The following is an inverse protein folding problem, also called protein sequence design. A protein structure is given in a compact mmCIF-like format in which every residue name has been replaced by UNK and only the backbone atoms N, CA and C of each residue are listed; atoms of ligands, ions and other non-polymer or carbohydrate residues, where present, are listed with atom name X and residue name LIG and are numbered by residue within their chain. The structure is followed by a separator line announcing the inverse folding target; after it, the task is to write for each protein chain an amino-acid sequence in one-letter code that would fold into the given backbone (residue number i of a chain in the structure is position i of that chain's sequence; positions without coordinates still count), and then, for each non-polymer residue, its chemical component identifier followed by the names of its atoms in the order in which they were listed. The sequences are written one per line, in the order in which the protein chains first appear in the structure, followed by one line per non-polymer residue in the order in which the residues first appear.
data_IF_359224366509
#
_entry.id   IF_359224366509
#
_cell.length_a   1.000
_cell.length_b   1.000
_cell.length_c   1.000
_cell.angle_alpha   90.00
_cell.angle_beta   90.00
_cell.angle_gamma   90.00
#
_symmetry.space_group_name_H-M   'P 1'
#
loop_
_entity.id
_entity.type
_entity.pdbx_description
1 polymer ?
#
# COMPACT_ATOMS: atom_id res chain seq x y z
N UNK A 1 -8.23 7.49 33.54
CA UNK A 1 -8.09 7.53 32.34
C UNK A 1 -8.34 5.55 31.93
N UNK A 2 -9.89 5.17 31.83
CA UNK A 2 -9.98 3.58 31.84
C UNK A 2 -9.51 3.24 30.12
N UNK A 3 -8.12 2.78 30.47
CA UNK A 3 -7.14 2.17 28.92
C UNK A 3 -8.07 0.92 28.63
N UNK A 4 -8.72 0.24 29.17
CA UNK A 4 -9.41 -1.22 28.64
C UNK A 4 -10.69 -1.25 28.34
N UNK A 5 -11.08 -0.02 27.19
CA UNK A 5 -12.53 -0.01 26.62
C UNK A 5 -12.56 -0.74 25.51
N UNK A 6 -13.31 -1.50 25.01
CA UNK A 6 -13.42 -2.10 23.50
C UNK A 6 -15.07 -0.95 23.23
N UNK A 7 -14.53 -0.78 21.77
CA UNK A 7 -15.54 -0.22 20.75
C UNK A 7 -15.33 0.80 20.22
N UNK A 8 -16.25 1.25 19.43
CA UNK A 8 -16.03 2.67 18.55
C UNK A 8 -14.95 3.83 18.91
N UNK A 9 -14.16 4.27 18.01
CA UNK A 9 -13.28 5.19 18.58
C UNK A 9 -11.89 4.95 19.16
N UNK A 10 -11.90 3.43 19.48
CA UNK A 10 -10.46 2.70 19.08
C UNK A 10 -9.59 2.46 18.08
N UNK A 11 -8.03 2.59 18.00
CA UNK A 11 -7.62 2.04 17.14
C UNK A 11 -7.28 0.35 17.29
N UNK A 12 -7.41 -0.72 16.59
CA UNK A 12 -6.95 -2.26 17.04
C UNK A 12 -6.00 -1.97 16.07
N UNK A 13 -4.86 -2.88 16.96
CA UNK A 13 -3.86 -3.17 16.16
C UNK A 13 -3.24 -4.92 16.60
N UNK A 14 -2.49 -5.79 15.51
CA UNK A 14 -2.29 -7.06 16.14
C UNK A 14 -1.46 -7.19 17.04
N UNK A 15 -1.94 -7.85 17.98
CA UNK A 15 -1.40 -8.12 19.90
C UNK A 15 0.40 -8.41 19.75
N UNK A 16 0.78 -9.00 18.57
CA UNK A 16 2.29 -9.28 18.39
C UNK A 16 2.79 -8.62 16.81
N UNK A 17 2.40 -7.50 17.25
CA UNK A 17 3.26 -6.66 16.45
C UNK A 17 4.48 -6.03 16.66
N UNK A 18 5.63 -5.97 15.35
CA UNK A 18 7.35 -5.46 15.73
C UNK A 18 6.98 -4.38 16.75
N UNK A 19 7.83 -4.64 17.51
CA UNK A 19 8.76 -3.98 18.93
C UNK A 19 8.45 -2.29 18.00
N UNK A 20 9.04 -2.16 16.65
CA UNK A 20 9.40 -1.07 16.33
C UNK A 20 8.07 -0.31 15.45
N UNK A 21 6.92 -0.73 15.62
CA UNK A 21 5.86 -0.19 15.24
C UNK A 21 5.14 1.02 15.53
N UNK A 22 4.84 0.97 16.34
CA UNK A 22 4.64 2.11 17.18
C UNK A 22 5.73 3.68 16.93
N UNK A 23 6.94 3.28 16.47
CA UNK A 23 8.24 4.22 16.56
C UNK A 23 7.60 4.66 14.76
N UNK A 24 6.97 3.58 13.79
CA UNK A 24 7.02 3.85 12.55
C UNK A 24 5.67 4.29 12.11
N UNK A 25 5.05 3.99 13.28
CA UNK A 25 3.63 4.69 12.53
C UNK A 25 3.48 5.57 13.17
N UNK A 26 4.14 6.85 13.89
CA UNK A 26 5.00 7.82 14.21
C UNK A 26 5.80 9.17 13.64
N UNK A 27 6.41 7.72 12.65
CA UNK A 27 7.78 8.37 11.87
C UNK A 27 7.46 9.84 11.30
N UNK A 28 6.07 9.88 11.05
CA UNK A 28 6.32 11.25 9.92
C UNK A 28 5.45 12.75 11.19
N UNK A 29 5.60 13.95 10.72
CA UNK A 29 5.64 15.08 10.81
C UNK A 29 5.36 16.03 10.10
N UNK A 30 3.89 16.56 10.79
CA UNK A 30 3.64 18.05 10.05
C UNK A 30 4.69 19.12 10.27
N UNK A 31 5.78 19.70 9.49
CA UNK A 31 6.77 20.61 9.22
C UNK A 31 6.72 21.52 8.08
N UNK A 32 7.14 23.11 8.39
CA UNK A 32 7.05 23.88 7.25
C UNK A 32 8.03 23.27 6.04
N UNK A 33 7.09 23.79 5.30
CA UNK A 33 7.93 23.47 4.00
C UNK A 33 9.51 24.60 3.60
N UNK A 34 10.27 24.04 3.42
CA UNK A 34 11.79 24.69 3.80
C UNK A 34 11.42 25.82 2.87
N UNK A 35 10.97 25.96 2.00
CA UNK A 35 10.67 27.38 0.77
C UNK A 35 9.72 27.96 0.80
N UNK A 36 8.27 26.93 1.03
CA UNK A 36 7.49 27.76 0.77
C UNK A 36 6.80 28.61 2.23
N UNK A 37 6.43 30.05 2.53
CA UNK A 37 5.90 30.30 3.92
C UNK A 37 4.50 29.80 3.85
N UNK A 38 4.32 29.70 5.02
CA UNK A 38 2.72 29.23 5.71
C UNK A 38 3.18 27.72 5.39
N UNK A 39 3.29 26.76 4.33
CA UNK A 39 2.78 25.71 3.55
C UNK A 39 3.84 24.70 4.82
N UNK A 40 2.71 23.85 5.11
CA UNK A 40 3.18 22.97 6.05
C UNK A 40 2.85 21.42 4.95
N UNK A 41 4.20 20.75 5.21
CA UNK A 41 4.40 18.94 4.65
C UNK A 41 4.52 18.13 5.26
N UNK A 42 3.95 16.86 5.12
CA UNK A 42 4.25 15.29 5.47
C UNK A 42 5.56 15.40 5.72
N UNK A 43 6.53 15.33 6.18
CA UNK A 43 7.61 14.91 6.09
C UNK A 43 7.85 13.47 7.27
N UNK A 44 9.24 12.55 6.84
CA UNK A 44 9.61 11.58 7.85
C UNK A 44 10.64 12.22 8.43
N UNK A 45 10.93 11.87 10.08
CA UNK A 45 11.70 12.30 10.48
C UNK A 45 13.51 11.36 10.32
N UNK A 46 14.04 11.94 10.27
CA UNK A 46 15.72 11.85 10.23
C UNK A 46 15.94 10.47 10.76
N UNK A 47 16.58 9.38 9.77
CA UNK A 47 16.92 8.15 10.77
C UNK A 47 15.56 7.64 11.43
N UNK A 48 14.55 7.48 10.72
CA UNK A 48 13.42 6.42 11.34
C UNK A 48 12.72 5.51 10.07
N UNK A 49 12.14 4.60 10.04
CA UNK A 49 11.54 3.75 8.87
C UNK A 49 10.14 4.22 8.90
N UNK A 50 9.58 4.13 7.67
CA UNK A 50 7.99 4.31 7.90
C UNK A 50 7.07 3.13 7.29
N UNK A 51 7.69 1.97 7.11
CA UNK A 51 7.34 0.74 6.08
C UNK A 51 5.79 0.85 7.25
N UNK A 52 5.66 0.59 7.85
CA UNK A 52 4.29 0.93 9.23
C UNK A 52 3.43 1.35 8.42
N UNK A 53 3.64 3.16 8.76
CA UNK A 53 2.55 4.08 8.46
C UNK A 53 2.36 3.30 7.02
N UNK A 54 3.03 3.45 6.12
CA UNK A 54 2.69 3.39 4.63
C UNK A 54 2.22 2.10 4.20
N UNK A 55 2.35 1.51 5.20
CA UNK A 55 1.48 -0.22 5.14
C UNK A 55 0.09 -0.08 5.67
N UNK A 56 -0.16 0.82 6.53
CA UNK A 56 -1.64 0.86 7.10
C UNK A 56 -2.16 2.42 6.25
N UNK A 57 -1.54 3.26 5.48
CA UNK A 57 -2.28 4.02 4.58
C UNK A 57 -2.76 2.91 3.08
N UNK A 58 -1.82 1.99 3.01
CA UNK A 58 -2.63 1.43 1.64
C UNK A 58 -3.63 -0.02 2.01
N UNK A 59 -3.28 -0.39 3.06
CA UNK A 59 -4.20 -1.34 3.71
C UNK A 59 -5.20 -0.12 3.82
N UNK A 60 -5.90 0.75 4.64
CA UNK A 60 -6.98 1.52 4.84
C UNK A 60 -7.63 1.50 2.99
N UNK A 61 -6.47 2.54 2.32
CA UNK A 61 -7.00 2.43 1.02
C UNK A 61 -8.10 1.82 0.32
N UNK A 62 -7.12 0.16 0.30
CA UNK A 62 -7.16 -0.55 -0.33
C UNK A 62 -9.05 -0.97 0.56
N UNK A 63 -8.93 -1.10 1.79
CA UNK A 63 -10.30 -1.14 2.39
C UNK A 63 -11.07 -0.14 2.03
N UNK A 64 -10.83 0.97 1.75
CA UNK A 64 -12.08 1.66 0.93
C UNK A 64 -12.16 1.38 -0.60
N UNK A 65 -11.01 1.15 -1.35
CA UNK A 65 -11.23 1.10 -2.86
C UNK A 65 -12.50 -0.29 -3.16
N UNK A 66 -12.59 -1.30 -1.96
CA UNK A 66 -13.15 -2.53 -2.05
C UNK A 66 -14.30 -2.10 -1.21
N UNK A 67 -14.35 -0.86 -0.27
CA UNK A 67 -15.79 -0.45 0.63
C UNK A 67 -15.76 -1.83 1.92
N UNK A 68 -15.10 -2.15 2.38
CA UNK A 68 -14.89 -2.97 3.32
C UNK A 68 -15.88 -2.79 4.49
N UNK A 69 -15.78 -1.61 4.88
CA UNK A 69 -16.68 -0.43 5.78
C UNK A 69 -18.66 -0.75 5.57
N UNK A 70 -18.71 -1.35 4.12
CA UNK A 70 -20.22 -1.14 4.11
C UNK A 70 -20.78 -2.58 3.63
N UNK A 71 -19.96 -3.62 3.50
CA UNK A 71 -19.99 -5.16 3.17
C UNK A 71 -21.13 -5.56 4.96
N UNK A 72 -22.20 -6.17 4.12
CA UNK A 72 -22.98 -6.39 4.86
C UNK A 72 -22.79 -7.89 5.52
N UNK A 73 -23.27 -8.72 6.64
CA UNK A 73 -23.10 -9.84 7.04
C UNK A 73 -23.08 -11.49 5.95
N UNK A 74 -24.22 -10.48 5.00
CA UNK A 74 -24.04 -12.20 3.57
C UNK A 74 -23.06 -12.02 2.99
N UNK A 75 -22.11 -10.75 2.66
CA UNK A 75 -20.64 -10.75 1.88
C UNK A 75 -19.82 -11.21 2.19
N UNK A 76 -20.23 -11.08 4.43
CA UNK A 76 -18.78 -11.67 4.34
C UNK A 76 -18.64 -13.32 4.73
N UNK A 77 -19.92 -13.71 4.78
CA UNK A 77 -19.74 -15.15 4.66
C UNK A 77 -20.12 -15.93 3.34
N UNK A 78 -19.96 -15.25 2.44
CA UNK A 78 -19.55 -15.26 0.63
C UNK A 78 -17.75 -15.52 1.17
N UNK A 79 -17.12 -14.36 1.38
CA UNK A 79 -15.97 -14.23 1.58
C UNK A 79 -15.04 -15.39 1.91
N UNK A 80 -16.19 -15.95 3.29
CA UNK A 80 -15.92 -16.62 4.11
C UNK A 80 -15.75 -17.80 3.47
N UNK A 81 -16.54 -18.61 3.15
CA UNK A 81 -16.92 -19.68 2.36
C UNK A 81 -15.97 -19.80 0.96
N UNK A 82 -15.34 -18.62 0.30
CA UNK A 82 -14.68 -18.65 -1.14
C UNK A 82 -13.06 -18.81 -0.26
N UNK A 83 -12.67 -17.89 0.56
CA UNK A 83 -11.27 -18.03 1.03
C UNK A 83 -11.43 -19.70 1.98
N UNK A 84 -12.08 -20.09 2.31
CA UNK A 84 -12.24 -21.64 3.21
C UNK A 84 -12.38 -22.60 2.25
N UNK A 85 -12.97 -22.34 1.32
CA UNK A 85 -13.20 -23.79 0.08
C UNK A 85 -12.08 -23.22 -0.54
N UNK A 86 -10.85 -24.18 -0.67
CA UNK A 86 -9.91 -24.58 -1.57
C UNK A 86 -10.31 -24.71 -3.13
N UNK A 87 -10.51 -23.85 -3.32
CA UNK A 87 -10.70 -24.22 -5.37
C UNK A 87 -9.82 -25.62 -5.61
N UNK A 88 -10.30 -26.75 -5.08
CA UNK A 88 -9.17 -28.27 -5.55
C UNK A 88 -9.07 -28.16 -6.83
N UNK A 89 -10.02 -27.31 -7.90
CA UNK A 89 -10.05 -27.40 -9.58
C UNK A 89 -9.97 -25.53 -9.92
N UNK A 90 -9.12 -25.08 -9.43
CA UNK A 90 -9.13 -23.73 -10.75
C UNK A 90 -7.96 -24.25 -11.90
N UNK A 91 -8.66 -25.13 -12.13
CA UNK A 91 -7.92 -24.86 -14.11
C UNK A 91 -7.37 -23.71 -14.02
N UNK A 92 -6.48 -23.26 -14.30
CA UNK A 92 -5.65 -22.09 -14.89
C UNK A 92 -6.43 -21.74 -15.81
N UNK A 93 -6.65 -20.16 -15.58
CA UNK A 93 -7.03 -19.39 -16.36
C UNK A 93 -5.29 -19.19 -17.63
N UNK A 94 -5.05 -20.21 -18.24
CA UNK A 94 -4.21 -20.23 -18.44
C UNK A 94 -4.03 -19.12 -19.59
N UNK A 95 -2.51 -18.07 -18.66
CA UNK A 95 -2.77 -16.53 -19.48
C UNK A 95 -2.40 -16.81 -20.94
N UNK A 96 -3.19 -16.72 -21.58
CA UNK A 96 -3.03 -16.62 -23.23
C UNK A 96 -1.71 -15.88 -23.56
N UNK A 97 -0.73 -15.98 -23.99
CA UNK A 97 0.66 -15.94 -24.20
C UNK A 97 0.36 -14.49 -24.50
N UNK A 98 0.32 -13.38 -23.85
CA UNK A 98 0.40 -12.07 -24.16
C UNK A 98 1.52 -11.90 -25.24
N UNK A 99 0.76 -11.79 -26.43
CA UNK A 99 2.13 -11.17 -27.35
C UNK A 99 2.80 -10.56 -26.99
N UNK A 100 4.15 -11.35 -26.80
CA UNK A 100 5.42 -10.27 -26.13
C UNK A 100 5.43 -9.32 -27.37
N UNK A 101 4.96 -7.83 -27.14
CA UNK A 101 5.21 -6.84 -28.06
C UNK A 101 6.28 -6.46 -27.95
N UNK A 102 7.21 -7.05 -28.90
CA UNK A 102 8.47 -6.45 -29.15
C UNK A 102 8.86 -4.94 -29.16
N UNK A 103 8.69 -3.94 -27.64
CA UNK A 103 9.41 -3.18 -27.83
C UNK A 103 10.38 -2.47 -28.44
N UNK A 104 10.46 -2.24 -29.42
CA UNK A 104 10.91 -1.23 -30.42
C UNK A 104 12.11 -0.80 -29.54
N UNK A 105 13.89 -1.61 -30.03
CA UNK A 105 14.73 -1.16 -28.79
C UNK A 105 14.85 0.52 -29.19
N UNK A 106 14.64 1.03 -27.78
CA UNK A 106 14.96 2.56 -27.90
C UNK A 106 16.33 2.95 -28.17
N UNK A 107 16.79 3.99 -28.87
CA UNK A 107 18.37 3.60 -28.85
C UNK A 107 19.01 4.23 -28.19
N UNK A 108 20.58 3.24 -28.39
CA UNK A 108 20.91 3.38 -27.20
C UNK A 108 21.80 4.90 -27.39
N UNK A 109 22.46 5.64 -25.90
CA UNK A 109 22.85 6.89 -25.85
C UNK A 109 24.22 7.39 -26.86
N UNK A 110 24.57 5.76 -27.01
CA UNK A 110 26.15 5.75 -28.20
C UNK A 110 25.38 6.28 -29.75
N UNK A 111 24.02 5.47 -29.92
CA UNK A 111 23.56 5.81 -31.18
C UNK A 111 22.93 7.18 -31.48
N UNK A 112 21.97 7.97 -30.25
CA UNK A 112 21.94 8.99 -30.10
C UNK A 112 23.07 10.26 -30.58
N UNK A 113 24.18 10.18 -29.27
CA UNK A 113 25.74 10.28 -29.77
C UNK A 113 26.17 10.89 -31.24
N UNK A 114 25.75 9.78 -32.09
CA UNK A 114 26.31 9.94 -33.65
C UNK A 114 25.91 10.08 -34.24
N UNK A 115 24.68 10.19 -33.89
CA UNK A 115 23.30 11.04 -34.94
C UNK A 115 23.19 12.78 -34.53
N UNK A 116 23.76 13.21 -33.29
CA UNK A 116 24.01 14.45 -33.10
C UNK A 116 25.37 15.01 -33.02
N UNK A 117 25.98 14.08 -33.99
CA UNK A 117 27.80 14.53 -34.60
C UNK A 117 27.61 15.03 -36.22
N UNK A 118 26.97 14.33 -37.03
CA UNK A 118 26.64 13.92 -38.12
C UNK A 118 25.84 15.61 -39.05
#
# INVERSE_FOLDING_TARGET
MKLEARGIERWHYFREVRADYFEQITSEVKAPHKSIKYRLVWQLKSGRRNEALDGEVYALHAARAVRVHLMRPAQWAELERAVTQMTLFQEGTESAPVPSEVKPRSPSLAELAQRLNG
#
